data_IF_109151490581
#
_entry.id   IF_109151490581
#
_cell.length_a   1.000
_cell.length_b   1.000
_cell.length_c   1.000
_cell.angle_alpha   90.00
_cell.angle_beta   90.00
_cell.angle_gamma   90.00
#
_symmetry.space_group_name_H-M   'P 1'
#
loop_
_entity.id
_entity.type
_entity.pdbx_description
1 polymer ?
#
# COMPACT_ATOMS: atom_id res chain seq x y z
N UNK A 1 -18.33 -64.98 -20.05
CA UNK A 1 -18.23 -64.99 -18.67
C UNK A 1 -16.34 -64.73 -18.55
N UNK A 2 -16.68 -63.75 -18.32
CA UNK A 2 -14.93 -63.17 -17.45
C UNK A 2 -15.04 -62.68 -16.02
N UNK A 3 -14.12 -63.39 -15.48
CA UNK A 3 -14.42 -63.39 -13.98
C UNK A 3 -13.63 -62.05 -13.35
N UNK A 4 -14.24 -61.27 -13.00
CA UNK A 4 -14.02 -59.99 -11.89
C UNK A 4 -12.89 -60.79 -10.99
N UNK A 5 -11.91 -59.84 -11.51
CA UNK A 5 -10.62 -60.26 -10.13
C UNK A 5 -11.15 -59.00 -9.11
N UNK A 6 -11.82 -59.10 -7.97
CA UNK A 6 -11.73 -58.50 -7.12
C UNK A 6 -10.73 -58.48 -6.48
N UNK A 7 -9.92 -57.04 -6.52
CA UNK A 7 -8.91 -56.78 -5.74
C UNK A 7 -9.17 -56.21 -4.17
N UNK A 8 -8.68 -56.87 -3.03
CA UNK A 8 -9.61 -56.45 -1.66
C UNK A 8 -9.12 -54.93 -1.99
N UNK A 9 -9.51 -54.21 -1.43
CA UNK A 9 -9.40 -53.18 -0.87
C UNK A 9 -8.64 -53.13 0.52
N UNK A 10 -6.98 -52.91 0.31
CA UNK A 10 -6.18 -53.21 0.91
C UNK A 10 -5.71 -51.96 1.57
N UNK A 11 -7.00 -50.84 2.27
CA UNK A 11 -6.84 -50.05 3.28
C UNK A 11 -7.03 -50.11 4.78
N UNK A 12 -6.94 -50.56 5.14
CA UNK A 12 -7.81 -50.92 6.68
C UNK A 12 -6.04 -50.84 7.58
N UNK A 13 -5.07 -50.67 7.15
CA UNK A 13 -4.05 -50.66 8.34
C UNK A 13 -2.94 -49.80 8.33
N UNK A 14 -3.13 -48.70 8.45
CA UNK A 14 -2.29 -47.52 8.88
C UNK A 14 -2.50 -47.15 10.63
N UNK A 15 -1.90 -47.97 11.69
CA UNK A 15 -2.79 -47.82 12.91
C UNK A 15 -1.57 -46.45 13.48
N UNK A 16 -0.64 -45.88 12.90
CA UNK A 16 -0.36 -44.82 13.12
C UNK A 16 -0.06 -43.45 12.20
N UNK A 17 -1.20 -42.88 11.84
CA UNK A 17 -1.40 -41.67 11.88
C UNK A 17 -1.03 -41.28 12.91
N UNK A 18 -0.24 -39.97 12.26
CA UNK A 18 0.14 -38.98 13.36
C UNK A 18 -0.59 -38.10 14.02
N UNK A 19 -0.87 -38.00 15.23
CA UNK A 19 -1.91 -37.40 15.64
C UNK A 19 -2.07 -35.82 14.83
N UNK A 20 -0.91 -35.51 14.55
CA UNK A 20 -0.99 -34.09 13.92
C UNK A 20 -1.65 -33.84 12.28
N UNK A 21 -2.24 -34.90 11.75
CA UNK A 21 -2.70 -34.98 10.04
C UNK A 21 -4.41 -34.87 10.88
N UNK A 22 -5.02 -35.47 12.11
CA UNK A 22 -6.15 -34.89 12.31
C UNK A 22 -6.74 -33.75 12.86
N UNK A 23 -5.43 -33.22 13.33
CA UNK A 23 -5.61 -31.63 14.21
C UNK A 23 -5.75 -30.89 13.02
N UNK A 24 -5.19 -31.11 11.92
CA UNK A 24 -5.25 -29.72 10.65
C UNK A 24 -6.20 -29.92 9.57
N UNK A 25 -7.51 -30.85 10.31
CA UNK A 25 -8.72 -30.89 9.47
C UNK A 25 -9.88 -30.16 10.43
N UNK A 26 -9.07 -30.33 11.85
CA UNK A 26 -10.36 -29.36 12.84
C UNK A 26 -9.72 -27.81 13.50
N UNK A 27 -8.95 -27.57 12.72
CA UNK A 27 -8.06 -26.21 13.05
C UNK A 27 -9.65 -24.53 12.46
N UNK A 28 -10.19 -24.79 13.64
CA UNK A 28 -11.66 -23.81 13.59
C UNK A 28 -11.00 -22.31 12.25
N UNK A 29 -11.89 -22.45 11.20
CA UNK A 29 -11.43 -21.58 10.61
C UNK A 29 -11.13 -20.04 10.95
N UNK A 30 -9.93 -19.77 10.96
CA UNK A 30 -9.25 -18.69 11.28
C UNK A 30 -10.23 -17.47 11.34
N UNK A 31 -10.54 -16.96 12.16
CA UNK A 31 -12.12 -15.91 12.50
C UNK A 31 -11.45 -14.67 11.20
N UNK A 32 -12.01 -14.80 10.68
CA UNK A 32 -11.65 -13.83 9.02
C UNK A 32 -11.79 -12.46 9.98
N UNK A 33 -10.75 -11.58 9.34
CA UNK A 33 -10.85 -10.17 9.43
C UNK A 33 -12.15 -9.88 8.93
N UNK A 34 -13.45 -9.69 9.88
CA UNK A 34 -14.67 -9.32 8.98
C UNK A 34 -14.97 -8.13 9.76
N UNK A 35 -14.77 -6.51 9.14
CA UNK A 35 -14.51 -5.30 9.15
C UNK A 35 -16.54 -5.21 9.28
N UNK A 36 -16.73 -4.53 10.24
CA UNK A 36 -18.23 -4.40 10.94
C UNK A 36 -18.89 -3.08 9.37
N UNK A 37 -19.90 -3.32 8.84
CA UNK A 37 -20.40 -2.35 7.64
C UNK A 37 -20.31 -0.97 7.97
N UNK A 38 -20.84 -0.92 9.49
CA UNK A 38 -20.82 0.22 9.87
C UNK A 38 -19.22 0.81 10.08
N UNK A 39 -18.07 0.21 10.51
CA UNK A 39 -17.09 0.78 10.51
C UNK A 39 -16.22 0.87 8.64
N UNK A 40 -16.35 0.09 8.36
CA UNK A 40 -16.39 0.31 6.67
C UNK A 40 -16.77 1.99 6.35
N UNK A 41 -18.13 1.78 5.85
CA UNK A 41 -19.33 2.78 5.70
C UNK A 41 -18.39 4.70 6.33
N UNK A 42 -17.94 4.43 7.99
CA UNK A 42 -17.94 5.47 8.29
C UNK A 42 -16.72 5.90 7.88
N UNK A 43 -15.83 4.81 7.74
CA UNK A 43 -14.22 4.84 7.68
C UNK A 43 -13.63 5.36 5.79
N UNK A 44 -15.15 5.14 5.37
CA UNK A 44 -14.90 5.36 3.86
C UNK A 44 -15.71 6.92 3.66
N UNK A 45 -16.74 7.65 4.35
CA UNK A 45 -17.02 8.67 4.63
C UNK A 45 -15.56 9.64 4.64
N UNK A 46 -15.27 9.31 5.82
CA UNK A 46 -14.39 9.73 6.65
C UNK A 46 -12.83 10.29 4.98
N UNK A 47 -12.24 9.12 4.47
CA UNK A 47 -11.68 8.76 3.38
C UNK A 47 -12.32 10.11 2.24
N UNK A 48 -13.19 10.10 1.96
CA UNK A 48 -13.91 10.78 1.16
C UNK A 48 -13.53 12.33 1.22
N UNK A 49 -13.97 12.43 2.73
CA UNK A 49 -13.40 13.78 3.20
C UNK A 49 -12.34 14.01 3.17
N UNK A 50 -11.28 13.31 3.18
CA UNK A 50 -9.95 13.97 3.13
C UNK A 50 -9.65 14.36 1.94
N UNK A 51 -10.95 14.28 0.92
CA UNK A 51 -10.05 14.32 -0.46
C UNK A 51 -10.93 15.97 -0.81
N UNK A 52 -11.62 16.27 0.09
CA UNK A 52 -12.16 18.20 0.14
C UNK A 52 -11.69 19.14 -0.81
N UNK A 53 -10.03 19.35 -0.08
CA UNK A 53 -9.18 20.17 -0.72
C UNK A 53 -9.08 19.92 -2.17
N UNK A 54 -8.95 18.59 -2.51
CA UNK A 54 -8.04 18.31 -4.23
C UNK A 54 -9.48 18.63 -5.04
N UNK A 55 -10.83 18.21 -4.55
CA UNK A 55 -12.63 18.69 -4.98
C UNK A 55 -12.31 20.13 -5.41
N UNK A 56 -11.86 20.76 -4.49
CA UNK A 56 -12.13 22.58 -4.65
C UNK A 56 -11.27 22.84 -5.81
N UNK A 57 -9.90 22.43 -5.83
CA UNK A 57 -8.69 22.69 -6.47
C UNK A 57 -9.40 22.29 -8.15
N UNK A 58 -9.61 21.07 -8.25
CA UNK A 58 -10.46 20.83 -9.60
C UNK A 58 -11.72 21.53 -9.77
N UNK A 59 -12.48 21.81 -9.45
CA UNK A 59 -14.01 22.80 -9.20
C UNK A 59 -13.61 24.02 -9.74
N UNK A 60 -12.55 24.62 -9.04
CA UNK A 60 -11.93 26.04 -9.20
C UNK A 60 -11.28 26.18 -10.71
N UNK A 61 -10.66 25.05 -11.31
CA UNK A 61 -9.53 24.94 -12.24
C UNK A 61 -10.65 25.19 -13.20
N UNK A 62 -10.00 26.06 -14.35
CA UNK A 62 -10.70 26.66 -15.77
C UNK A 62 -10.56 25.23 -16.76
N UNK A 63 -10.68 23.98 -16.67
CA UNK A 63 -10.77 22.94 -17.09
C UNK A 63 -12.26 22.35 -18.04
N UNK A 64 -12.50 21.84 -18.61
CA UNK A 64 -13.56 20.72 -19.31
C UNK A 64 -13.87 20.17 -18.00
N UNK A 65 -15.38 20.03 -18.61
CA UNK A 65 -16.12 18.79 -17.66
C UNK A 65 -15.48 17.76 -17.38
N UNK A 66 -15.00 17.37 -18.96
CA UNK A 66 -14.64 16.05 -18.88
C UNK A 66 -12.81 15.83 -18.28
N UNK A 67 -11.83 16.94 -18.02
CA UNK A 67 -11.52 16.74 -17.67
C UNK A 67 -11.18 16.51 -15.96
N UNK A 68 -12.34 17.58 -15.50
CA UNK A 68 -13.02 17.21 -13.99
C UNK A 68 -13.09 16.43 -13.59
N UNK A 69 -13.83 15.33 -14.53
CA UNK A 69 -14.64 14.34 -14.26
C UNK A 69 -13.51 13.26 -14.27
N UNK A 70 -12.55 13.21 -14.93
CA UNK A 70 -11.22 12.73 -15.02
C UNK A 70 -9.92 12.49 -14.03
N UNK A 71 -9.87 13.66 -13.87
CA UNK A 71 -8.86 14.66 -12.68
C UNK A 71 -9.62 13.99 -11.47
N UNK A 72 -11.13 13.83 -11.27
CA UNK A 72 -11.74 13.28 -10.52
C UNK A 72 -11.21 12.13 -9.46
N UNK A 73 -11.59 11.47 -10.64
CA UNK A 73 -11.70 9.50 -10.43
C UNK A 73 -10.64 9.04 -9.73
N UNK A 74 -8.97 9.09 -9.81
CA UNK A 74 -7.83 8.85 -8.93
C UNK A 74 -7.88 9.53 -7.53
N UNK A 75 -8.40 10.49 -7.20
CA UNK A 75 -8.76 11.14 -6.12
C UNK A 75 -10.03 10.47 -5.18
N UNK A 76 -10.80 10.11 -5.69
CA UNK A 76 -12.22 9.17 -5.35
C UNK A 76 -11.56 7.78 -4.95
N UNK A 77 -10.51 7.09 -5.80
CA UNK A 77 -9.90 5.91 -5.74
C UNK A 77 -9.20 6.14 -4.97
N UNK A 78 -8.09 7.61 -4.18
CA UNK A 78 -7.68 7.18 -3.44
C UNK A 78 -8.37 7.48 -2.01
N UNK A 79 -9.45 7.94 -1.99
CA UNK A 79 -10.48 8.06 -0.98
C UNK A 79 -10.46 7.00 -0.25
N UNK A 80 -11.28 6.35 -1.32
CA UNK A 80 -12.04 4.56 -0.70
C UNK A 80 -10.86 3.42 -0.26
N UNK A 81 -9.45 4.11 -0.74
CA UNK A 81 -8.01 3.05 -0.56
C UNK A 81 -7.96 3.53 0.78
N UNK A 82 -7.96 4.68 1.38
CA UNK A 82 -8.11 5.82 2.17
C UNK A 82 -8.83 5.29 3.60
N UNK A 83 -9.72 5.03 3.19
CA UNK A 83 -11.02 4.95 4.40
C UNK A 83 -10.73 3.14 4.26
N UNK A 84 -10.76 2.41 3.49
CA UNK A 84 -10.40 0.87 3.70
C UNK A 84 -9.24 0.01 4.77
N UNK A 85 -8.25 1.38 3.91
CA UNK A 85 -6.97 1.46 5.44
C UNK A 85 -7.20 1.75 6.68
N UNK A 86 -7.89 2.89 6.66
CA UNK A 86 -8.66 3.24 8.30
C UNK A 86 -9.44 2.56 9.14
N UNK A 87 -9.77 1.89 8.49
CA UNK A 87 -11.03 0.84 8.91
C UNK A 87 -10.24 -0.52 9.42
N UNK A 88 -9.59 -0.69 8.29
CA UNK A 88 -8.33 -2.19 8.90
C UNK A 88 -7.24 -1.75 10.01
N UNK A 89 -7.03 -0.72 10.05
CA UNK A 89 -5.51 -0.12 10.70
C UNK A 89 -6.47 0.22 12.76
N UNK A 90 -7.37 0.54 12.22
CA UNK A 90 -8.44 0.72 13.43
C UNK A 90 -8.85 -0.05 13.98
N UNK A 91 -9.36 -1.65 13.12
CA UNK A 91 -9.78 -2.60 13.89
C UNK A 91 -8.71 -3.65 14.44
N UNK A 92 -7.37 -3.34 13.36
CA UNK A 92 -6.10 -4.11 13.72
C UNK A 92 -5.54 -3.63 15.32
N UNK A 93 -5.44 -2.66 15.55
CA UNK A 93 -5.61 -2.07 16.71
C UNK A 93 -6.41 -2.20 17.61
N UNK A 94 -7.43 -1.78 17.52
CA UNK A 94 -8.63 -2.18 18.96
C UNK A 94 -9.03 -3.88 19.06
N UNK A 95 -9.06 -4.66 18.07
CA UNK A 95 -8.59 -5.83 18.52
C UNK A 95 -7.11 -6.57 18.79
N UNK A 96 -6.48 -5.46 18.86
CA UNK A 96 -4.45 -5.79 18.77
C UNK A 96 -4.29 -6.80 18.19
N UNK A 97 -5.11 -7.39 16.84
CA UNK A 97 -4.52 -8.19 15.90
C UNK A 97 -3.93 -7.50 14.86
N UNK A 98 -2.82 -7.12 15.05
CA UNK A 98 -2.23 -6.55 14.03
C UNK A 98 -1.13 -7.38 13.26
N UNK A 99 -0.70 -8.63 14.19
CA UNK A 99 -0.13 -9.42 13.27
C UNK A 99 -0.77 -10.42 12.04
N UNK A 100 -2.15 -10.26 12.39
CA UNK A 100 -3.10 -10.73 11.47
C UNK A 100 -3.06 -10.26 10.35
N UNK A 101 -2.53 -9.30 9.84
CA UNK A 101 -2.47 -7.99 8.84
C UNK A 101 -1.98 -8.92 7.62
N UNK A 102 -3.12 -8.96 6.34
CA UNK A 102 -2.82 -9.61 5.45
C UNK A 102 -1.47 -8.40 4.73
N UNK A 103 -1.18 -8.86 3.13
CA UNK A 103 -0.16 -8.26 2.51
C UNK A 103 -0.93 -6.92 1.73
N UNK A 104 -2.11 -7.35 1.18
CA UNK A 104 -3.00 -6.38 1.08
C UNK A 104 -3.37 -5.40 1.65
N UNK A 105 -3.57 -5.89 3.22
CA UNK A 105 -4.10 -4.53 4.13
C UNK A 105 -2.96 -4.11 4.17
N UNK A 106 -1.38 -3.87 4.27
CA UNK A 106 -0.53 -3.81 4.26
C UNK A 106 -0.38 -2.19 3.69
N UNK A 107 -0.79 -2.70 2.44
CA UNK A 107 -0.59 -2.11 1.19
C UNK A 107 -2.16 -0.20 1.18
N UNK A 108 -3.25 -1.04 1.53
CA UNK A 108 -4.61 0.12 2.19
C UNK A 108 -4.12 0.87 3.39
N UNK A 109 -3.17 0.33 4.50
CA UNK A 109 -2.79 1.31 5.32
C UNK A 109 -1.37 2.58 5.34
N UNK A 110 -0.77 1.83 3.93
CA UNK A 110 0.26 2.74 3.73
C UNK A 110 -0.28 3.52 2.99
N UNK A 111 -1.33 3.51 2.24
CA UNK A 111 -2.37 4.13 1.12
C UNK A 111 -3.15 5.19 1.98
N UNK A 112 -3.75 5.06 3.06
CA UNK A 112 -4.29 6.24 4.35
C UNK A 112 -2.88 7.06 4.53
N UNK A 113 -1.65 6.07 4.92
CA UNK A 113 -0.71 7.12 5.44
C UNK A 113 -0.14 7.89 4.68
N UNK A 114 0.01 7.69 3.44
CA UNK A 114 -0.12 8.62 2.04
C UNK A 114 -1.01 9.47 1.82
N UNK A 115 -2.23 9.60 1.79
CA UNK A 115 -3.71 10.46 1.75
C UNK A 115 -3.19 11.69 3.10
N UNK A 116 -2.97 10.81 4.00
CA UNK A 116 -2.85 11.67 5.47
C UNK A 116 -2.24 12.66 5.51
N UNK A 117 -0.85 12.52 4.55
CA UNK A 117 0.30 13.16 4.69
C UNK A 117 -0.10 14.47 3.35
N UNK A 118 -0.35 13.84 2.37
CA UNK A 118 -0.71 15.23 1.53
C UNK A 118 -1.99 16.13 2.03
N UNK A 119 -2.94 15.53 2.76
CA UNK A 119 -3.86 16.34 3.99
C UNK A 119 -2.96 17.63 4.65
N UNK A 120 -1.82 16.85 5.28
CA UNK A 120 -1.03 17.35 5.80
C UNK A 120 -0.18 18.32 5.36
N UNK A 121 0.32 18.15 4.36
CA UNK A 121 1.13 19.33 2.95
C UNK A 121 -0.08 20.11 2.91
N UNK A 122 -1.33 20.09 2.12
CA UNK A 122 -2.39 20.80 1.71
C UNK A 122 -2.78 22.34 2.10
N UNK A 123 -2.31 22.64 3.20
CA UNK A 123 -2.80 23.91 3.59
C UNK A 123 -1.47 24.66 3.49
N UNK A 124 -0.38 24.30 2.89
CA UNK A 124 0.88 25.45 2.37
C UNK A 124 1.11 25.45 1.10
N UNK A 125 0.21 24.53 0.17
CA UNK A 125 -0.21 25.16 -0.97
C UNK A 125 -1.08 26.34 -0.90
N UNK A 126 -0.42 27.65 -1.69
CA UNK A 126 -1.29 28.94 -1.81
C UNK A 126 -0.85 30.18 -0.84
N UNK A 127 0.03 29.84 -0.01
CA UNK A 127 0.39 31.43 0.78
C UNK A 127 0.93 32.79 -0.42
N UNK A 128 0.50 33.56 -0.31
CA UNK A 128 0.82 34.65 -1.67
C UNK A 128 2.15 34.65 -1.27
N UNK A 129 3.22 34.92 -2.06
CA UNK A 129 4.80 35.99 -1.91
C UNK A 129 5.53 34.47 -2.56
N UNK A 130 6.30 35.22 -3.93
CA UNK A 130 6.54 34.85 -4.94
C UNK A 130 8.09 33.88 -4.21
N UNK A 131 8.47 34.75 -3.21
CA UNK A 131 9.77 33.73 -2.72
C UNK A 131 9.74 32.92 -1.29
N UNK A 132 8.60 33.52 -0.60
CA UNK A 132 8.21 32.59 0.89
C UNK A 132 7.04 31.24 -0.15
N UNK A 133 6.38 31.35 -0.71
CA UNK A 133 5.48 30.64 -1.13
C UNK A 133 6.38 29.11 -1.48
N UNK A 134 7.25 29.73 -2.89
CA UNK A 134 8.60 28.55 -3.36
C UNK A 134 9.21 27.92 -2.05
N UNK A 135 9.48 28.22 -1.18
CA UNK A 135 10.08 28.06 0.20
C UNK A 135 8.97 26.98 1.11
N UNK A 136 7.47 27.70 1.00
CA UNK A 136 6.91 26.87 2.14
C UNK A 136 6.31 26.27 1.44
N UNK A 137 6.09 25.99 -0.17
CA UNK A 137 5.82 25.01 -0.71
C UNK A 137 6.91 23.88 -0.12
N UNK A 138 7.88 23.72 -0.81
CA UNK A 138 8.92 22.94 -0.28
C UNK A 138 9.10 22.70 0.55
N UNK A 139 9.27 23.28 1.64
CA UNK A 139 9.03 22.46 2.82
C UNK A 139 7.86 21.73 3.60
N UNK A 140 6.97 22.22 3.09
CA UNK A 140 5.56 21.60 3.32
C UNK A 140 5.54 19.76 2.41
N UNK A 141 6.17 19.74 1.11
CA UNK A 141 6.29 18.36 0.91
C UNK A 141 7.68 17.61 1.31
N UNK A 142 8.93 18.69 2.18
CA UNK A 142 9.54 17.88 2.63
C UNK A 142 8.98 17.20 4.24
N UNK A 143 8.33 18.47 4.56
CA UNK A 143 7.98 17.34 6.10
C UNK A 143 6.87 16.53 5.84
N UNK A 144 5.94 16.63 4.93
CA UNK A 144 4.89 15.78 4.23
C UNK A 144 5.77 14.20 4.32
N UNK A 145 6.51 14.35 3.75
CA UNK A 145 6.99 13.24 2.97
C UNK A 145 8.26 12.71 4.38
N UNK A 146 8.68 13.05 5.24
CA UNK A 146 9.46 13.10 6.42
C UNK A 146 8.36 12.24 7.34
N UNK A 147 7.30 13.24 7.38
CA UNK A 147 6.46 12.26 8.04
C UNK A 147 5.75 11.26 7.62
N UNK A 148 5.26 11.00 6.22
CA UNK A 148 4.96 9.41 5.64
C UNK A 148 6.12 8.39 5.67
N UNK A 149 6.93 9.44 5.77
CA UNK A 149 8.60 7.64 5.86
C UNK A 149 8.86 7.14 7.20
N UNK A 150 8.67 8.42 8.23
CA UNK A 150 8.20 7.86 9.79
C UNK A 150 7.33 7.10 9.98
N UNK A 151 5.88 7.37 9.67
CA UNK A 151 4.65 6.83 10.58
C UNK A 151 5.02 5.16 9.14
N UNK A 152 5.38 5.30 8.17
CA UNK A 152 5.69 3.83 7.09
C UNK A 152 6.51 3.26 7.50
N UNK A 153 8.42 3.52 8.06
CA UNK A 153 9.07 3.01 8.93
C UNK A 153 8.44 2.39 9.85
N UNK A 154 7.62 3.03 10.87
CA UNK A 154 7.31 2.24 12.17
C UNK A 154 6.53 1.13 11.42
N UNK A 155 4.96 1.48 10.81
CA UNK A 155 4.22 0.66 10.41
C UNK A 155 4.84 -0.37 9.46
N UNK A 156 5.99 -0.74 8.61
CA UNK A 156 6.73 -1.66 8.03
C UNK A 156 7.67 -2.49 8.67
N UNK A 157 8.10 -1.68 10.03
CA UNK A 157 9.33 -2.07 11.17
C UNK A 157 7.72 -2.94 12.03
N UNK A 158 6.99 -2.64 12.29
CA UNK A 158 5.67 -3.72 13.27
C UNK A 158 5.60 -4.65 12.65
N UNK A 159 5.45 -5.02 11.19
CA UNK A 159 4.92 -5.49 10.48
C UNK A 159 5.75 -6.64 10.09
N UNK A 160 7.21 -6.12 9.55
CA UNK A 160 8.21 -7.30 9.93
C UNK A 160 8.45 -8.11 11.00
N UNK A 161 8.02 -7.43 11.94
CA UNK A 161 8.64 -8.02 13.28
C UNK A 161 7.41 -9.05 13.56
N UNK A 162 6.21 -8.24 13.47
CA UNK A 162 5.36 -9.43 14.26
C UNK A 162 4.14 -10.10 13.41
N UNK A 163 4.23 -9.89 12.09
CA UNK A 163 3.69 -10.58 11.22
C UNK A 163 3.39 -12.17 11.34
N UNK A 164 2.35 -12.66 11.29
CA UNK A 164 2.36 -14.24 11.13
C UNK A 164 1.90 -14.43 9.54
N UNK A 165 2.72 -14.13 8.52
CA UNK A 165 2.09 -14.28 7.50
C UNK A 165 3.37 -15.09 6.73
N UNK A 166 3.59 -15.94 5.57
CA UNK A 166 4.68 -16.95 5.18
C UNK A 166 5.88 -15.99 4.86
N UNK A 167 7.23 -16.78 5.01
CA UNK A 167 8.44 -15.97 4.67
C UNK A 167 8.79 -15.14 3.48
N UNK A 168 8.41 -15.61 2.75
CA UNK A 168 7.96 -14.03 1.51
C UNK A 168 7.34 -13.84 1.66
N UNK A 169 6.27 -13.59 2.39
CA UNK A 169 5.69 -12.35 2.84
C UNK A 169 6.41 -11.07 3.79
N UNK A 170 6.83 -11.87 4.47
CA UNK A 170 8.05 -11.13 5.47
C UNK A 170 9.04 -10.91 4.56
N UNK A 171 9.56 -11.29 3.69
CA UNK A 171 10.68 -10.71 2.90
C UNK A 171 10.28 -9.56 2.18
N UNK A 172 8.63 -9.43 1.61
CA UNK A 172 8.39 -8.48 0.90
C UNK A 172 8.08 -6.80 2.01
N UNK A 173 7.63 -7.23 3.18
CA UNK A 173 7.55 -6.92 4.47
C UNK A 173 9.09 -5.86 4.54
N UNK A 174 10.09 -6.62 4.20
CA UNK A 174 11.37 -6.50 5.08
C UNK A 174 11.89 -5.55 3.76
N UNK A 175 11.98 -5.52 2.61
CA UNK A 175 12.03 -4.65 1.48
C UNK A 175 11.52 -3.44 1.28
N UNK A 176 10.19 -3.79 1.81
CA UNK A 176 9.19 -2.10 1.54
C UNK A 176 9.92 -1.27 2.78
N UNK A 177 10.15 -1.78 4.00
CA UNK A 177 10.86 -1.13 4.83
C UNK A 177 12.21 -0.45 4.64
N UNK A 178 13.13 -1.23 3.53
CA UNK A 178 14.23 -0.27 3.41
C UNK A 178 13.89 0.63 2.14
N UNK A 179 13.11 0.19 1.44
CA UNK A 179 12.32 1.14 0.17
C UNK A 179 11.66 2.66 1.04
N UNK A 180 10.99 2.28 1.88
CA UNK A 180 10.89 3.42 2.87
C UNK A 180 11.60 4.23 3.65
N UNK A 181 12.43 3.58 3.90
CA UNK A 181 14.07 4.39 4.62
C UNK A 181 14.88 4.66 3.82
N UNK A 182 15.17 4.24 2.56
CA UNK A 182 15.68 5.15 1.24
C UNK A 182 15.31 6.14 1.12
N UNK A 183 14.04 6.35 0.96
CA UNK A 183 13.07 7.03 0.30
C UNK A 183 13.06 8.71 1.24
N UNK A 184 12.84 7.96 2.82
CA UNK A 184 13.23 9.30 4.17
C UNK A 184 14.19 9.73 4.00
N UNK A 185 15.54 8.84 3.94
CA UNK A 185 17.12 9.51 4.02
C UNK A 185 17.11 10.27 2.88
N UNK A 186 16.57 9.96 1.69
CA UNK A 186 16.73 11.12 0.28
C UNK A 186 16.16 12.15 0.61
N UNK A 187 15.09 12.49 1.51
CA UNK A 187 14.81 13.72 1.94
C UNK A 187 15.66 15.00 2.07
N UNK A 188 16.07 14.59 3.52
CA UNK A 188 17.27 15.58 3.81
C UNK A 188 18.57 15.42 3.10
N UNK A 189 19.61 14.48 2.41
CA UNK A 189 20.31 14.37 1.19
C UNK A 189 19.89 15.27 -0.11
N UNK A 190 18.81 15.49 -0.45
CA UNK A 190 18.13 15.84 -1.54
C UNK A 190 18.63 17.43 -1.27
N UNK A 191 17.87 18.07 0.21
CA UNK A 191 17.89 18.95 0.20
C UNK A 191 19.59 20.08 0.98
N UNK A 192 20.14 18.67 1.52
CA UNK A 192 22.08 19.59 1.28
C UNK A 192 22.30 19.23 0.02
N UNK A 193 21.94 18.60 -0.91
CA UNK A 193 22.47 18.53 -2.52
C UNK A 193 22.03 20.22 -2.63
N UNK A 194 20.87 20.31 -2.47
CA UNK A 194 20.48 21.62 -3.24
C UNK A 194 21.31 23.04 -2.62
N UNK A 195 21.90 22.70 -1.06
CA UNK A 195 21.89 23.96 -0.64
C UNK A 195 23.61 24.22 -0.75
N UNK A 196 24.61 23.02 -1.06
CA UNK A 196 25.68 23.47 -0.61
C UNK A 196 26.77 22.76 -1.82
N UNK A 197 26.08 22.44 -2.98
CA UNK A 197 26.67 21.92 -3.96
C UNK A 197 27.98 20.81 -3.45
N UNK A 198 27.55 19.85 -2.33
CA UNK A 198 28.48 18.71 -1.84
C UNK A 198 28.46 17.79 -3.01
N UNK A 199 29.73 17.66 -3.17
CA UNK A 199 30.27 15.98 -4.10
C UNK A 199 29.51 14.68 -3.23
N UNK A 200 30.02 14.99 -1.96
CA UNK A 200 29.26 13.72 -1.03
C UNK A 200 28.02 13.31 -1.11
N UNK A 201 27.35 14.56 -0.84
CA UNK A 201 26.03 14.09 -1.08
C UNK A 201 25.37 13.83 -2.01
N UNK A 202 25.78 14.37 -2.88
CA UNK A 202 25.63 13.46 -5.01
C UNK A 202 25.74 12.34 -4.57
N UNK A 203 26.85 11.63 -4.50
CA UNK A 203 27.37 10.26 -4.53
C UNK A 203 26.00 9.77 -3.27
N UNK A 204 26.32 10.25 -2.02
CA UNK A 204 25.55 9.83 -1.19
C UNK A 204 23.64 9.40 -1.65
N UNK A 205 23.09 10.31 -2.56
CA UNK A 205 22.07 10.80 -3.27
C UNK A 205 21.78 9.31 -3.99
N UNK A 206 22.76 9.26 -5.03
CA UNK A 206 23.26 8.25 -5.95
C UNK A 206 23.18 6.64 -5.39
N UNK A 207 23.86 6.83 -4.21
CA UNK A 207 23.29 5.44 -3.40
C UNK A 207 22.22 5.20 -2.88
N UNK A 208 21.68 6.24 -2.13
CA UNK A 208 20.35 5.88 -1.82
C UNK A 208 19.48 5.82 -2.95
N UNK A 209 19.37 6.04 -4.20
CA UNK A 209 18.64 6.12 -4.96
C UNK A 209 18.54 4.48 -6.23
N UNK A 210 19.86 3.93 -6.13
CA UNK A 210 20.91 2.47 -6.17
C UNK A 210 19.71 1.79 -5.01
N UNK A 211 19.91 1.73 -3.65
CA UNK A 211 19.21 1.17 -3.03
C UNK A 211 17.94 1.13 -2.82
N UNK A 212 17.42 2.07 -3.37
CA UNK A 212 15.70 2.12 -3.52
C UNK A 212 14.94 1.14 -4.45
N UNK A 213 16.14 1.50 -6.02
CA UNK A 213 15.54 0.48 -6.84
C UNK A 213 16.01 -0.57 -6.93
N UNK A 214 16.64 -0.93 -6.33
CA UNK A 214 17.30 -2.60 -5.95
C UNK A 214 16.00 -3.31 -4.88
N UNK A 215 15.64 -2.37 -3.98
CA UNK A 215 15.06 -2.81 -2.80
C UNK A 215 13.39 -3.41 -3.43
N UNK A 216 13.07 -2.26 -4.81
CA UNK A 216 11.86 -1.88 -5.19
C UNK A 216 11.81 -3.23 -6.29
N UNK A 217 12.63 -3.52 -6.67
CA UNK A 217 12.84 -4.74 -7.77
C UNK A 217 12.64 -6.14 -7.12
N UNK A 218 13.23 -5.99 -5.79
CA UNK A 218 13.28 -7.21 -4.78
C UNK A 218 11.82 -7.39 -4.17
N UNK A 219 11.56 -6.30 -3.77
CA UNK A 219 9.97 -6.26 -3.15
C UNK A 219 9.15 -6.85 -4.66
N UNK A 220 8.75 -6.34 -5.49
CA UNK A 220 8.38 -7.18 -7.00
C UNK A 220 8.50 -8.79 -7.32
N UNK A 221 9.83 -9.02 -7.11
CA UNK A 221 10.22 -10.32 -7.44
C UNK A 221 9.63 -11.19 -6.24
N UNK A 222 9.58 -10.64 -5.24
CA UNK A 222 8.82 -11.20 -3.96
C UNK A 222 7.56 -11.42 -3.66
N UNK A 223 7.18 -10.16 -4.47
CA UNK A 223 5.76 -10.29 -4.14
C UNK A 223 4.96 -10.89 -5.35
N UNK A 224 5.30 -11.47 -6.48
CA UNK A 224 4.67 -12.22 -7.12
C UNK A 224 5.28 -13.75 -6.59
N UNK A 225 6.32 -14.17 -6.18
CA UNK A 225 6.52 -15.35 -5.45
C UNK A 225 5.93 -15.58 -4.27
N UNK A 226 5.16 -14.74 -3.70
CA UNK A 226 4.38 -14.58 -2.06
C UNK A 226 2.89 -15.00 -3.12
N UNK A 227 2.63 -14.15 -3.95
CA UNK A 227 1.23 -14.41 -4.91
C UNK A 227 1.20 -15.64 -5.32
N UNK A 228 1.88 -16.60 -5.91
CA UNK A 228 2.21 -17.83 -6.47
C UNK A 228 2.79 -18.74 -5.46
N UNK A 229 2.78 -18.36 -4.68
CA UNK A 229 2.84 -19.17 -2.98
C UNK A 229 1.42 -19.22 -2.73
N UNK A 230 0.99 -18.04 -2.88
CA UNK A 230 -0.70 -18.14 -1.70
C UNK A 230 -1.20 -19.37 -2.45
N UNK A 231 -1.10 -19.29 -4.25
CA UNK A 231 -2.54 -19.62 -5.10
C UNK A 231 -1.96 -21.18 -4.81
N UNK A 232 -0.51 -21.95 -5.09
CA UNK A 232 -0.20 -22.87 -4.93
C UNK A 232 -0.49 -23.54 -3.73
N UNK A 233 -0.84 -23.06 -2.18
CA UNK A 233 -0.92 -23.75 -1.54
C UNK A 233 -2.91 -23.07 -1.02
N UNK A 234 -3.16 -22.88 -2.03
CA UNK A 234 -4.58 -22.25 -1.43
C UNK A 234 -5.35 -21.58 -0.26
N UNK A 235 -4.05 -20.85 -0.07
CA UNK A 235 -4.15 -19.61 1.20
C UNK A 235 -5.55 -19.09 1.14
N UNK A 236 -6.02 -18.99 2.31
CA UNK A 236 -7.13 -18.01 1.94
C UNK A 236 -7.03 -16.75 2.32
N UNK A 237 -7.67 -15.85 1.22
CA UNK A 237 -6.84 -14.79 1.37
C UNK A 237 -8.30 -13.60 1.42
N UNK A 238 -8.41 -12.92 2.27
CA UNK A 238 -9.81 -11.87 2.32
C UNK A 238 -10.44 -10.79 0.88
N UNK A 239 -11.57 -9.96 0.58
CA UNK A 239 -11.54 -9.42 -0.19
C UNK A 239 -10.87 -8.13 -0.24
N UNK A 240 -10.13 -7.91 0.84
CA UNK A 240 -9.67 -6.62 1.29
C UNK A 240 -7.84 -6.63 0.88
N UNK A 241 -7.23 -8.00 1.34
CA UNK A 241 -6.45 -8.24 0.35
C UNK A 241 -6.07 -8.01 -0.94
N UNK A 242 -7.34 -8.35 -1.56
CA UNK A 242 -7.29 -8.54 -2.64
C UNK A 242 -7.26 -7.56 -3.78
N UNK A 243 -8.17 -6.49 -2.85
CA UNK A 243 -8.21 -4.84 -3.12
C UNK A 243 -7.56 -4.09 -3.05
N UNK A 244 -6.14 -4.35 -1.72
CA UNK A 244 -4.95 -4.07 -1.64
C UNK A 244 -3.29 -4.10 -2.21
N UNK A 245 -3.81 -5.54 -2.83
CA UNK A 245 -3.19 -6.08 -4.13
C UNK A 245 -3.53 -5.03 -5.48
N UNK A 246 -4.39 -5.35 -6.19
CA UNK A 246 -5.48 -4.60 -7.43
C UNK A 246 -4.82 -3.51 -7.06
N UNK A 247 -4.99 -2.53 -6.13
CA UNK A 247 -4.23 -0.79 -6.03
C UNK A 247 -2.99 -0.77 -6.44
N UNK A 248 -1.98 -1.66 -6.22
CA UNK A 248 -0.62 -1.44 -6.59
C UNK A 248 -0.51 -1.34 -7.81
N UNK A 249 -1.05 -1.67 -8.52
CA UNK A 249 -1.25 -2.03 -10.49
C UNK A 249 -1.93 -1.09 -10.63
N UNK A 250 -3.38 -0.75 -10.32
CA UNK A 250 -3.99 0.28 -10.83
C UNK A 250 -4.01 1.34 -10.71
N UNK A 251 -3.39 2.43 -9.62
CA UNK A 251 -2.93 3.32 -9.47
C UNK A 251 -1.86 4.00 -10.31
N UNK A 252 -0.78 3.20 -10.73
CA UNK A 252 0.13 3.78 -11.57
C UNK A 252 -0.82 3.78 -13.32
N UNK A 253 -1.73 2.81 -13.52
CA UNK A 253 -2.38 2.76 -14.51
C UNK A 253 -3.35 4.21 -14.43
N UNK A 254 -4.03 4.41 -13.36
CA UNK A 254 -4.91 5.65 -13.54
C UNK A 254 -4.25 6.79 -13.71
N UNK A 255 -3.28 7.13 -12.78
CA UNK A 255 -1.72 8.24 -12.80
C UNK A 255 -1.88 8.27 -14.52
N UNK A 256 -1.24 7.75 -15.52
CA UNK A 256 -0.64 7.52 -16.84
C UNK A 256 -1.68 7.97 -17.47
N UNK A 257 -3.14 7.26 -17.57
CA UNK A 257 -3.97 7.41 -18.47
C UNK A 257 -4.51 9.03 -17.89
N UNK A 258 -4.88 9.23 -16.41
CA UNK A 258 -5.28 10.81 -16.18
C UNK A 258 -4.22 11.99 -16.73
N UNK A 259 -3.30 11.52 -16.63
CA UNK A 259 -1.95 12.57 -17.54
C UNK A 259 -1.76 12.81 -18.68
N UNK A 260 -2.11 11.58 -19.74
CA UNK A 260 -2.42 11.48 -21.02
C UNK A 260 -3.46 12.33 -21.51
N UNK A 261 -4.41 12.06 -20.82
CA UNK A 261 -6.13 13.09 -20.76
C UNK A 261 -5.92 14.48 -20.69
N UNK A 262 -4.93 15.10 -19.98
CA UNK A 262 -4.58 16.13 -19.39
C UNK A 262 -3.63 16.97 -20.58
N UNK A 263 -2.32 15.99 -21.38
CA UNK A 263 -2.03 16.45 -22.31
C UNK A 263 -2.62 16.65 -23.64
N UNK A 264 -3.51 15.68 -23.86
CA UNK A 264 -4.43 16.16 -25.26
C UNK A 264 -4.97 17.12 -25.31
N UNK A 265 -5.77 17.64 -24.13
CA UNK A 265 -6.11 18.75 -24.20
C UNK A 265 -5.68 20.22 -24.33
N UNK A 266 -4.41 20.31 -24.18
CA UNK A 266 -3.72 20.96 -24.14
C UNK A 266 -2.93 21.36 -26.07
N UNK A 267 -3.15 20.79 -26.48
CA UNK A 267 -2.97 21.26 -28.44
C UNK A 267 -4.18 21.37 -29.12
N UNK A 268 -5.33 21.22 -28.06
CA UNK A 268 -6.43 21.73 -29.31
C UNK A 268 -6.87 22.96 -28.67
N UNK A 269 -5.79 23.61 -27.73
CA UNK A 269 -5.66 25.30 -27.64
C UNK A 269 -5.49 25.88 -28.46
#
# INVERSE_FOLDING_TARGET
MNDSLDTPDADESKPFRSPQEELSHHAAPADKFVLGPLLVGLSLVVGELMQIPFFNMIAEGDRSLAAKVFLLFPHLVAGVIAGLGLALLFQAIYRRRFSELMPGHWRLVVGLIWVVSDLVASPWYGEPGFTVGISSFFMANIIGQLVVGFFALLFFGLVAYWTKESKSWRIVACFMLVVVAAITLQVPVSLRVAQADAAPMRLLAVFLSGIHLFASLGTLVAFFAGLYLDYNRQTPRDVYHWIGIAYIFALPVIDILSQAFLYEGSWNR
#
